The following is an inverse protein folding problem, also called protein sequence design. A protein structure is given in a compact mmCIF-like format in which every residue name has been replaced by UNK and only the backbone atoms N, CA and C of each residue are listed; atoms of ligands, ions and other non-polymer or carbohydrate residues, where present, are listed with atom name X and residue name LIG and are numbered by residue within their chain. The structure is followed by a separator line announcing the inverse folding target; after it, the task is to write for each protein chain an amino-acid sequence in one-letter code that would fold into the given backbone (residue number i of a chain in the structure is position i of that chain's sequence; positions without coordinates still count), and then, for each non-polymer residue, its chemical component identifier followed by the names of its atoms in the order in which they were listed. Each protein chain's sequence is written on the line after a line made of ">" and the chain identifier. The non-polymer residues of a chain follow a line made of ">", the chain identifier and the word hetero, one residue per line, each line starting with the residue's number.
data_IF_003065842157
#
_entry.id   IF_003065842157
#
_cell.length_a   1.000
_cell.length_b   1.000
_cell.length_c   1.000
_cell.angle_alpha   90.00
_cell.angle_beta   90.00
_cell.angle_gamma   90.00
#
_symmetry.space_group_name_H-M   'P 1'
#
loop_
_entity.id
_entity.type
_entity.pdbx_description
1 polymer ?
#
# COMPACT_ATOMS: atom_id res chain seq x y z
N UNK A 1 7.58 7.51 -14.70
CA UNK A 1 7.44 8.35 -13.66
C UNK A 1 8.86 9.33 -12.75
N UNK A 2 9.27 8.06 -12.11
CA UNK A 2 10.72 7.91 -11.61
C UNK A 2 11.76 9.07 -12.19
N UNK A 3 12.42 8.23 -13.35
CA UNK A 3 13.50 8.78 -13.87
C UNK A 3 13.00 9.83 -14.89
N UNK A 4 11.75 10.68 -15.32
CA UNK A 4 11.41 11.95 -15.75
C UNK A 4 11.32 12.69 -14.79
N UNK A 5 10.65 12.11 -13.35
CA UNK A 5 10.89 13.58 -12.40
C UNK A 5 12.19 13.67 -12.00
N UNK A 6 12.91 12.63 -11.42
CA UNK A 6 14.57 12.55 -11.63
C UNK A 6 15.31 14.00 -12.03
N UNK A 7 15.11 14.14 -13.38
CA UNK A 7 15.33 14.94 -14.78
C UNK A 7 14.64 16.35 -14.76
N UNK A 8 13.59 16.26 -14.45
CA UNK A 8 12.80 17.19 -14.82
C UNK A 8 12.44 18.35 -13.80
N UNK A 9 12.65 17.15 -12.54
CA UNK A 9 12.72 18.60 -11.64
C UNK A 9 13.87 18.37 -10.59
N UNK A 10 14.38 19.73 -10.76
CA UNK A 10 16.24 19.77 -9.80
C UNK A 10 15.97 19.35 -8.34
N UNK A 11 14.84 19.73 -7.60
CA UNK A 11 14.56 19.64 -6.19
C UNK A 11 14.61 17.87 -5.83
N UNK A 12 13.55 17.50 -6.93
CA UNK A 12 13.49 15.69 -6.78
C UNK A 12 14.51 15.05 -6.58
N UNK A 13 15.66 15.47 -8.05
CA UNK A 13 17.03 15.13 -8.27
C UNK A 13 17.60 14.60 -7.10
N UNK A 14 17.90 16.16 -6.48
CA UNK A 14 18.92 16.38 -5.29
C UNK A 14 18.26 15.65 -4.11
N UNK A 15 17.05 15.59 -4.41
CA UNK A 15 16.32 14.65 -3.06
C UNK A 15 16.47 13.45 -3.19
N UNK A 16 16.05 12.57 -4.45
CA UNK A 16 16.36 10.81 -4.22
C UNK A 16 18.43 11.13 -4.46
N UNK A 17 19.01 12.12 -4.90
CA UNK A 17 20.42 11.94 -4.68
C UNK A 17 20.82 11.88 -3.22
N UNK A 18 20.74 12.62 -2.61
CA UNK A 18 20.61 12.20 -0.82
C UNK A 18 19.79 10.95 -0.41
N UNK A 19 19.04 10.61 -1.27
CA UNK A 19 18.47 9.26 -0.22
C UNK A 19 19.18 7.99 -0.74
N UNK A 20 19.95 7.77 -2.45
CA UNK A 20 20.44 6.98 -2.91
C UNK A 20 21.77 6.95 -1.67
N UNK A 21 22.53 8.40 -1.33
CA UNK A 21 23.91 8.65 -0.64
C UNK A 21 22.73 7.70 1.00
N UNK A 22 22.27 8.03 1.21
CA UNK A 22 21.55 7.84 2.63
C UNK A 22 20.94 6.22 3.14
N UNK A 23 20.36 5.16 2.19
CA UNK A 23 19.86 4.32 1.93
C UNK A 23 20.86 3.70 0.60
N UNK A 24 21.64 3.10 0.75
CA UNK A 24 22.51 1.97 -1.06
C UNK A 24 21.51 0.54 -0.86
N UNK A 25 20.88 0.83 -2.30
CA UNK A 25 19.92 -0.11 -2.90
C UNK A 25 20.71 -1.07 -3.96
N UNK A 26 20.80 -2.15 -3.58
CA UNK A 26 21.26 -3.07 -4.08
C UNK A 26 20.71 -4.46 -3.94
N UNK A 27 21.01 -5.68 -4.16
CA UNK A 27 19.85 -6.88 -4.66
C UNK A 27 19.65 -7.42 -3.40
N UNK A 28 20.77 -7.29 -2.36
CA UNK A 28 20.38 -7.76 -0.79
C UNK A 28 19.24 -7.24 0.38
N UNK A 29 19.74 -5.71 -0.09
CA UNK A 29 19.03 -4.80 1.12
C UNK A 29 18.09 -3.47 -0.24
N UNK A 30 17.49 -4.07 -0.96
CA UNK A 30 16.15 -3.59 -1.99
C UNK A 30 15.62 -2.52 -1.16
N UNK A 31 15.20 -1.47 -1.54
CA UNK A 31 13.99 -0.27 -1.07
C UNK A 31 12.72 -1.48 -1.23
N UNK A 32 12.12 -0.78 -0.44
CA UNK A 32 10.33 -0.82 -0.64
C UNK A 32 9.44 0.05 -0.88
N UNK A 33 8.81 -0.60 -2.15
CA UNK A 33 7.41 0.01 -2.42
C UNK A 33 6.77 0.08 -2.01
N UNK A 34 5.97 1.42 -1.43
CA UNK A 34 4.70 1.63 -0.68
C UNK A 34 3.68 1.31 -2.07
N UNK A 35 2.51 1.29 -1.73
CA UNK A 35 1.16 1.50 -2.14
C UNK A 35 0.64 1.79 -1.37
N UNK A 36 -0.43 2.83 -2.04
CA UNK A 36 -1.43 3.66 -1.07
C UNK A 36 -2.63 3.89 -1.95
N UNK A 37 -3.86 3.24 -1.39
CA UNK A 37 -5.36 3.34 -2.24
C UNK A 37 -6.15 4.63 -0.98
N UNK A 38 -6.78 5.47 -2.10
CA UNK A 38 -7.56 6.42 -0.99
C UNK A 38 -8.85 6.76 -2.20
N UNK A 39 -9.65 7.37 -1.73
CA UNK A 39 -11.36 7.42 -2.43
C UNK A 39 -10.94 8.80 -1.84
N UNK A 40 -11.15 9.56 -3.71
CA UNK A 40 -11.47 10.92 -3.40
C UNK A 40 -12.55 11.55 -3.84
N UNK A 41 -13.50 12.12 -2.92
CA UNK A 41 -14.56 12.82 -3.83
C UNK A 41 -14.13 14.55 -3.77
N UNK A 42 -14.50 14.37 -4.89
CA UNK A 42 -14.53 16.18 -4.64
C UNK A 42 -15.80 16.81 -4.51
N UNK A 43 -15.62 18.12 -4.07
CA UNK A 43 -17.03 19.41 -4.06
C UNK A 43 -17.37 18.46 -2.16
N UNK A 44 -18.41 18.50 -2.29
CA UNK A 44 -19.32 18.48 -0.94
C UNK A 44 -19.41 16.79 -1.17
N UNK A 45 -18.74 16.38 0.04
CA UNK A 45 -18.58 14.74 0.41
C UNK A 45 -20.11 14.44 0.84
N UNK A 46 -20.82 14.65 1.60
CA UNK A 46 -22.10 14.66 2.06
C UNK A 46 -23.42 14.26 1.02
N UNK A 47 -22.87 14.78 -0.44
CA UNK A 47 -23.83 14.66 -1.60
C UNK A 47 -24.35 13.44 -2.00
N UNK A 48 -25.59 13.05 -1.59
CA UNK A 48 -26.13 11.38 -1.80
C UNK A 48 -25.56 11.17 -3.24
N UNK A 49 -25.56 11.68 -4.64
CA UNK A 49 -24.71 11.15 -5.73
C UNK A 49 -23.23 11.92 -5.72
N UNK A 50 -22.77 11.61 -5.79
CA UNK A 50 -20.92 11.66 -5.90
C UNK A 50 -20.79 11.41 -7.69
N UNK A 51 -20.88 11.63 -8.10
CA UNK A 51 -20.66 10.66 -9.48
C UNK A 51 -19.32 11.23 -10.24
N UNK A 52 -18.41 12.15 -9.26
CA UNK A 52 -17.04 12.25 -9.29
C UNK A 52 -16.37 11.70 -8.22
N UNK A 53 -16.65 10.99 -7.63
CA UNK A 53 -15.92 9.81 -6.89
C UNK A 53 -15.05 9.10 -7.51
N UNK A 54 -13.52 9.10 -7.18
CA UNK A 54 -12.43 8.75 -7.41
C UNK A 54 -11.96 7.64 -6.63
N UNK A 55 -11.35 6.33 -7.39
CA UNK A 55 -10.50 5.45 -6.19
C UNK A 55 -8.95 5.91 -6.91
N UNK A 56 -8.33 6.09 -6.27
CA UNK A 56 -6.91 6.73 -5.91
C UNK A 56 -5.78 5.93 -5.93
N UNK A 57 -4.95 5.27 -6.68
CA UNK A 57 -3.65 4.79 -5.78
C UNK A 57 -2.23 5.31 -6.25
N UNK A 58 -1.53 5.32 -5.09
CA UNK A 58 -0.18 6.16 -5.17
C UNK A 58 0.52 5.20 -4.58
N UNK A 59 2.05 5.57 -5.12
CA UNK A 59 3.34 4.80 -4.40
C UNK A 59 3.98 6.10 -4.40
N UNK A 60 5.13 5.06 -3.46
CA UNK A 60 6.69 5.77 -3.54
C UNK A 60 7.37 4.65 -2.29
N UNK A 61 8.69 5.21 -2.39
CA UNK A 61 9.76 4.36 -1.42
C UNK A 61 9.72 4.94 0.01
N UNK A 62 9.68 3.73 0.98
CA UNK A 62 9.80 3.43 2.07
C UNK A 62 11.16 4.52 2.65
N UNK A 63 12.06 4.57 1.63
CA UNK A 63 13.40 5.27 2.30
C UNK A 63 13.49 6.25 1.57
N UNK A 64 12.31 6.86 1.60
CA UNK A 64 12.13 8.53 1.46
C UNK A 64 11.76 9.08 2.78
N UNK A 65 12.11 8.36 3.96
CA UNK A 65 11.66 8.54 5.31
C UNK A 65 10.70 10.24 5.83
N UNK A 66 11.28 10.79 6.08
CA UNK A 66 10.36 12.14 6.80
C UNK A 66 9.69 12.69 5.47
N UNK A 67 10.08 12.33 3.87
CA UNK A 67 9.21 12.91 2.76
C UNK A 67 8.63 12.50 2.07
N UNK A 68 8.16 11.17 2.87
CA UNK A 68 6.65 10.59 2.28
C UNK A 68 5.59 11.77 3.40
N UNK A 69 5.85 12.66 4.00
CA UNK A 69 4.91 13.38 4.56
C UNK A 69 4.73 14.37 3.66
N UNK A 70 5.31 14.87 2.33
CA UNK A 70 5.00 15.56 1.42
C UNK A 70 4.42 14.69 0.31
N UNK A 71 3.80 15.38 -0.20
CA UNK A 71 2.22 14.88 -1.51
C UNK A 71 3.34 14.56 -2.59
N UNK A 72 4.01 15.62 -2.85
CA UNK A 72 4.89 15.48 -4.00
C UNK A 72 6.08 14.46 -4.22
N UNK A 73 6.05 13.43 -3.04
CA UNK A 73 6.94 12.43 -3.01
C UNK A 73 6.14 11.31 -2.91
N UNK A 74 4.40 11.24 -3.65
CA UNK A 74 3.38 10.29 -3.68
C UNK A 74 2.61 10.64 -4.83
N UNK A 75 3.53 9.45 -6.18
CA UNK A 75 3.61 9.50 -7.34
C UNK A 75 2.12 8.73 -7.71
N UNK A 76 1.62 9.13 -7.72
CA UNK A 76 0.32 8.70 -9.01
C UNK A 76 0.01 7.83 -9.88
N UNK A 77 -0.31 6.78 -9.26
CA UNK A 77 -0.25 5.50 -10.27
C UNK A 77 -1.40 5.21 -10.90
N UNK A 78 -2.31 5.61 -10.20
CA UNK A 78 -3.56 5.71 -11.19
C UNK A 78 -4.94 6.79 -10.46
N UNK A 79 -5.85 6.96 -11.15
CA UNK A 79 -7.16 8.05 -10.87
C UNK A 79 -8.15 7.63 -11.55
N UNK A 80 -9.00 6.77 -11.35
CA UNK A 80 -10.46 6.10 -11.68
C UNK A 80 -11.18 6.59 -11.27
N UNK A 81 -12.56 6.49 -11.71
CA UNK A 81 -13.97 7.33 -11.17
C UNK A 81 -14.46 5.79 -10.68
N UNK A 82 -15.08 5.85 -9.42
CA UNK A 82 -15.40 4.68 -9.00
C UNK A 82 -16.61 3.60 -9.22
N UNK A 83 -17.43 5.05 -10.13
CA UNK A 83 -18.54 4.10 -10.90
C UNK A 83 -17.34 2.99 -12.09
N UNK A 84 -16.34 3.50 -12.86
CA UNK A 84 -15.76 2.44 -13.75
C UNK A 84 -14.96 1.35 -13.16
N UNK A 85 -14.59 1.42 -11.56
CA UNK A 85 -13.83 0.46 -11.03
C UNK A 85 -15.23 -0.59 -10.60
N UNK A 86 -16.16 -0.18 -10.67
CA UNK A 86 -17.34 -1.13 -9.91
C UNK A 86 -17.48 -1.71 -11.23
N UNK A 87 -17.56 -0.88 -12.49
CA UNK A 87 -17.73 -2.10 -14.04
C UNK A 87 -16.53 -2.78 -14.18
N UNK A 88 -15.59 -2.58 -13.53
CA UNK A 88 -14.20 -3.21 -13.97
C UNK A 88 -14.27 -4.73 -12.99
N UNK A 89 -15.00 -4.93 -11.55
CA UNK A 89 -15.08 -6.21 -11.28
C UNK A 89 -14.03 -5.70 -9.32
N UNK A 90 -14.41 -4.02 -9.11
CA UNK A 90 -14.15 -3.69 -7.81
C UNK A 90 -12.37 -3.13 -8.08
N UNK A 91 -12.31 -2.84 -6.73
CA UNK A 91 -10.87 -2.45 -5.95
C UNK A 91 -9.62 -3.60 -6.16
N UNK A 92 -10.07 -4.79 -6.17
CA UNK A 92 -8.93 -5.80 -6.35
C UNK A 92 -8.70 -5.80 -7.82
N UNK A 93 -9.50 -5.87 -8.59
CA UNK A 93 -9.48 -6.25 -10.26
C UNK A 93 -8.53 -4.85 -10.50
N UNK A 94 -8.96 -3.75 -10.14
CA UNK A 94 -7.58 -2.54 -10.24
C UNK A 94 -6.75 -2.50 -9.98
N UNK A 95 -6.04 -3.09 -8.28
CA UNK A 95 -5.18 -3.07 -7.62
C UNK A 95 -4.19 -4.62 -8.74
N UNK A 96 -4.77 -5.54 -8.92
CA UNK A 96 -4.22 -6.63 -9.32
C UNK A 96 -3.58 -5.45 -10.87
N UNK A 97 -4.17 -5.00 -11.73
CA UNK A 97 -3.67 -4.10 -12.93
C UNK A 97 -2.26 -3.43 -12.52
N UNK A 98 -2.62 -2.31 -11.07
CA UNK A 98 -1.60 -1.88 -10.56
C UNK A 98 -0.10 -2.04 -10.19
N UNK A 99 -0.24 -3.66 -10.15
CA UNK A 99 0.43 -4.21 -9.57
C UNK A 99 1.57 -4.37 -10.90
N UNK A 100 1.08 -4.87 -11.45
CA UNK A 100 1.45 -5.23 -13.18
C UNK A 100 3.09 -4.51 -13.63
N UNK A 101 2.80 -3.29 -13.49
CA UNK A 101 4.20 -2.36 -13.77
C UNK A 101 5.56 -2.30 -13.06
N UNK A 102 5.07 -2.89 -11.69
CA UNK A 102 6.15 -3.53 -11.24
C UNK A 102 6.90 -5.11 -11.16
N UNK A 103 6.19 -5.46 -12.47
CA UNK A 103 6.59 -6.99 -12.56
C UNK A 103 7.05 -7.34 -13.63
N UNK A 104 6.84 -6.72 -14.69
CA UNK A 104 6.79 -6.43 -16.02
C UNK A 104 8.10 -6.37 -16.89
N UNK A 105 8.11 -5.23 -17.59
CA UNK A 105 9.18 -4.46 -18.49
C UNK A 105 10.65 -4.24 -17.72
N UNK A 106 9.94 -3.11 -16.02
CA UNK A 106 10.74 -2.66 -15.10
C UNK A 106 10.77 -3.01 -13.91
N UNK A 107 10.38 -4.12 -13.94
CA UNK A 107 11.07 -4.88 -12.39
C UNK A 107 12.08 -4.62 -11.68
N UNK A 108 11.65 -3.88 -10.72
CA UNK A 108 12.84 -3.26 -9.51
C UNK A 108 13.61 -4.10 -9.00
N UNK A 109 13.16 -5.42 -8.84
CA UNK A 109 13.70 -6.51 -8.14
C UNK A 109 15.08 -6.73 -9.12
N UNK A 110 15.00 -6.71 -10.37
CA UNK A 110 16.56 -6.51 -11.45
C UNK A 110 17.33 -5.27 -11.41
N UNK A 111 16.67 -4.33 -10.59
CA UNK A 111 17.05 -3.16 -10.54
C UNK A 111 16.75 -2.17 -11.85
N UNK A 112 16.44 -0.95 -11.56
CA UNK A 112 15.93 0.12 -12.62
C UNK A 112 17.10 0.95 -12.67
N UNK A 113 17.20 1.22 -13.61
CA UNK A 113 18.50 2.53 -14.72
C UNK A 113 17.49 4.04 -13.92
N UNK A 114 18.19 4.74 -13.14
CA UNK A 114 17.45 6.27 -13.11
C UNK A 114 18.43 6.74 -13.38
N UNK A 115 18.22 8.41 -14.26
CA UNK A 115 19.31 9.54 -14.75
C UNK A 115 19.32 10.37 -13.54
N UNK A 116 19.96 10.55 -12.62
CA UNK A 116 19.55 11.98 -11.64
C UNK A 116 21.19 12.98 -12.17
N UNK A 117 20.61 13.91 -13.09
CA UNK A 117 21.29 15.20 -12.81
C UNK A 117 22.26 14.33 -14.77
N UNK A 118 23.61 14.62 -13.94
CA UNK A 118 24.41 14.11 -14.95
C UNK A 118 25.60 12.53 -14.60
N UNK A 119 24.38 11.87 -13.65
CA UNK A 119 24.62 10.26 -13.27
C UNK A 119 23.64 9.23 -13.06
N UNK A 120 24.21 8.29 -13.66
CA UNK A 120 22.72 7.17 -13.88
C UNK A 120 23.23 6.21 -12.58
N UNK A 121 21.96 6.32 -11.96
CA UNK A 121 21.83 5.49 -10.22
C UNK A 121 21.02 3.59 -10.72
N UNK A 122 21.41 2.86 -10.22
CA UNK A 122 20.45 1.62 -10.16
C UNK A 122 19.92 1.50 -9.00
N UNK A 123 18.54 1.32 -8.76
CA UNK A 123 17.64 1.24 -7.89
C UNK A 123 17.18 -0.26 -8.09
N UNK A 124 17.14 -0.88 -7.07
CA UNK A 124 16.66 -2.01 -6.62
C UNK A 124 15.62 -2.17 -5.87
N UNK A 125 14.19 -2.48 -6.06
CA UNK A 125 13.11 -2.17 -5.09
C UNK A 125 12.39 -3.52 -4.84
N UNK A 126 11.63 -3.58 -4.17
CA UNK A 126 10.13 -4.41 -4.30
C UNK A 126 8.86 -4.15 -3.53
N UNK A 127 8.29 -4.87 -3.67
CA UNK A 127 6.26 -4.49 -3.22
C UNK A 127 6.84 -5.06 -1.55
N UNK A 128 6.55 -3.68 -0.85
CA UNK A 128 6.88 -4.20 0.73
C UNK A 128 5.42 -3.60 1.25
N UNK A 129 4.96 -2.69 1.23
CA UNK A 129 4.13 -2.03 1.89
C UNK A 129 2.53 -1.60 0.97
N UNK A 130 1.26 -2.41 1.74
CA UNK A 130 0.18 -1.74 1.69
C UNK A 130 -0.41 -0.80 2.28
N UNK A 131 -0.52 0.58 2.07
CA UNK A 131 -1.78 1.17 3.06
C UNK A 131 -2.70 1.75 2.75
N UNK A 132 -3.78 1.72 3.80
CA UNK A 132 -5.14 2.45 3.12
C UNK A 132 -5.86 2.44 4.50
N UNK A 133 -7.01 3.44 4.27
CA UNK A 133 -7.90 2.89 5.57
C UNK A 133 -8.83 1.85 5.32
N UNK A 134 -9.37 1.50 6.37
CA UNK A 134 -10.04 0.18 6.62
C UNK A 134 -11.15 -0.34 5.51
N UNK A 135 -11.90 0.70 4.77
CA UNK A 135 -12.46 0.25 3.93
C UNK A 135 -11.76 0.30 2.42
N UNK A 136 -10.73 0.57 2.63
CA UNK A 136 -9.99 0.50 0.66
C UNK A 136 -9.28 -0.76 1.11
N UNK A 137 -8.79 -1.08 2.13
CA UNK A 137 -8.18 -2.63 2.84
C UNK A 137 -8.85 -3.34 2.10
N UNK A 138 -10.32 -3.40 2.78
CA UNK A 138 -11.33 -4.24 3.23
C UNK A 138 -11.36 -4.87 1.65
N UNK A 139 -11.94 -2.98 0.59
CA UNK A 139 -12.00 -3.43 -0.73
C UNK A 139 -11.08 -4.14 -2.02
N UNK A 140 -9.79 -3.75 -1.71
CA UNK A 140 -8.13 -4.45 -1.84
C UNK A 140 -8.13 -5.61 -2.06
N UNK A 141 -8.64 -6.45 -0.92
CA UNK A 141 -8.41 -7.31 -0.45
C UNK A 141 -9.71 -8.50 -0.18
N UNK A 142 -10.79 -7.95 -0.61
CA UNK A 142 -12.27 -9.00 -0.60
C UNK A 142 -12.43 -9.18 0.74
N UNK A 143 -12.04 -8.70 1.78
CA UNK A 143 -11.97 -9.57 3.18
C UNK A 143 -13.52 -8.70 3.76
N UNK A 144 -13.82 -9.53 4.89
CA UNK A 144 -14.75 -8.72 5.95
C UNK A 144 -14.83 -7.43 6.44
N UNK A 145 -13.55 -7.45 6.77
CA UNK A 145 -13.25 -5.75 8.00
C UNK A 145 -13.62 -6.38 8.73
N UNK A 146 -13.62 -4.74 9.34
CA UNK A 146 -14.13 -4.94 10.72
C UNK A 146 -15.62 -5.71 11.13
N UNK A 147 -16.32 -6.33 10.42
CA UNK A 147 -17.61 -6.52 9.76
C UNK A 147 -17.44 -8.11 10.41
N UNK A 148 -16.61 -8.69 10.06
CA UNK A 148 -15.90 -10.10 9.97
C UNK A 148 -15.46 -10.46 11.58
N UNK A 149 -16.04 -11.74 11.84
CA UNK A 149 -15.14 -12.57 12.84
C UNK A 149 -14.39 -12.70 13.06
N UNK A 150 -13.58 -12.82 11.68
CA UNK A 150 -11.97 -12.35 11.40
C UNK A 150 -11.63 -11.04 11.05
N UNK A 151 -11.45 -10.24 11.98
CA UNK A 151 -11.39 -8.37 11.46
C UNK A 151 -10.40 -8.34 10.35
N UNK A 152 -8.98 -8.94 11.04
CA UNK A 152 -8.37 -8.65 10.02
C UNK A 152 -7.74 -9.98 9.13
N UNK A 153 -7.29 -9.92 8.05
CA UNK A 153 -6.72 -10.55 6.98
C UNK A 153 -5.04 -11.08 7.72
N UNK A 154 -4.41 -10.65 8.51
CA UNK A 154 -2.83 -10.66 9.14
C UNK A 154 -3.24 -11.55 10.28
N UNK A 155 -4.21 -11.25 10.92
CA UNK A 155 -4.24 -12.11 11.74
C UNK A 155 -5.11 -13.01 12.57
N UNK A 156 -4.23 -14.27 13.11
CA UNK A 156 -4.72 -15.55 13.39
C UNK A 156 -5.44 -15.74 14.61
N UNK A 157 -5.42 -14.94 15.05
CA UNK A 157 -6.22 -14.73 16.58
C UNK A 157 -7.10 -13.55 17.28
N UNK A 158 -7.46 -12.78 16.38
CA UNK A 158 -7.67 -11.61 16.54
C UNK A 158 -9.18 -11.70 16.32
N UNK A 159 -10.12 -11.82 17.29
CA UNK A 159 -11.48 -12.23 17.00
C UNK A 159 -12.77 -11.22 17.13
N UNK A 160 -13.78 -10.60 16.31
CA UNK A 160 -14.33 -9.14 16.41
C UNK A 160 -15.09 -9.93 18.33
N UNK A 161 -15.12 -8.63 18.92
CA UNK A 161 -15.87 -8.70 20.21
C UNK A 161 -17.60 -9.03 20.27
N UNK A 162 -18.09 -8.90 19.41
CA UNK A 162 -19.26 -9.48 18.66
C UNK A 162 -19.72 -10.93 18.85
N UNK A 163 -18.68 -11.20 18.34
CA UNK A 163 -18.28 -12.80 18.17
C UNK A 163 -17.95 -13.99 19.40
N UNK A 164 -17.60 -12.67 20.67
CA UNK A 164 -17.47 -13.94 21.94
C UNK A 164 -16.33 -14.88 22.05
N UNK A 165 -16.20 -15.04 20.35
CA UNK A 165 -15.29 -16.29 20.78
C UNK A 165 -13.77 -16.16 21.41
N UNK A 166 -13.37 -15.18 22.22
CA UNK A 166 -12.05 -14.85 22.86
C UNK A 166 -12.71 -15.15 24.46
N UNK A 167 -13.99 -15.03 24.31
CA UNK A 167 -14.34 -15.30 26.04
C UNK A 167 -14.65 -17.17 26.58
N UNK A 168 -15.13 -17.77 25.47
CA UNK A 168 -15.64 -19.17 25.14
C UNK A 168 -14.21 -20.12 24.87
N UNK A 169 -13.03 -19.40 24.17
CA UNK A 169 -11.78 -20.36 24.17
C UNK A 169 -11.18 -20.57 24.92
N UNK A 170 -11.57 -21.74 25.52
CA UNK A 170 -10.94 -22.42 26.53
C UNK A 170 -9.16 -22.30 26.54
N UNK A 171 -8.60 -22.55 25.28
CA UNK A 171 -7.39 -22.37 24.65
C UNK A 171 -6.55 -21.10 24.74
N UNK A 172 -7.82 -20.23 25.17
CA UNK A 172 -6.81 -18.65 25.34
C UNK A 172 -6.07 -17.89 24.66
N UNK A 173 -6.09 -18.67 23.42
CA UNK A 173 -5.51 -18.23 21.65
C UNK A 173 -6.56 -17.17 21.35
N UNK A 174 -7.96 -16.92 21.07
CA UNK A 174 -8.24 -15.59 20.88
C UNK A 174 -8.11 -14.38 21.90
N UNK A 175 -7.71 -13.53 20.46
CA UNK A 175 -7.71 -12.12 21.65
C UNK A 175 -8.73 -11.14 21.07
N UNK A 176 -9.56 -10.47 21.79
CA UNK A 176 -10.90 -9.22 20.98
C UNK A 176 -10.48 -8.49 20.03
N UNK A 177 -10.92 -8.23 19.11
CA UNK A 177 -10.32 -6.90 18.37
C UNK A 177 -10.10 -5.64 19.16
N UNK A 178 -11.10 -5.48 20.34
CA UNK A 178 -10.36 -4.31 21.09
C UNK A 178 -9.05 -4.13 21.82
N UNK A 179 -8.62 -5.65 22.21
CA UNK A 179 -7.12 -6.03 22.41
C UNK A 179 -6.07 -4.52 21.94
N UNK A 180 -5.42 -3.61 22.51
CA UNK A 180 -4.15 -3.29 22.49
C UNK A 180 -3.11 -3.29 22.54
N UNK A 181 -2.74 -4.49 23.11
CA UNK A 181 -1.47 -5.45 23.38
C UNK A 181 -1.19 -6.07 22.30
N UNK A 182 -0.50 -5.13 21.00
CA UNK A 182 -0.56 -5.63 20.04
C UNK A 182 0.63 -7.06 20.41
N UNK A 183 1.58 -7.44 21.07
CA UNK A 183 2.30 -8.58 21.26
C UNK A 183 1.61 -9.54 21.74
N UNK A 184 0.41 -9.57 22.07
CA UNK A 184 -0.73 -10.75 21.62
C UNK A 184 -1.23 -11.09 20.02
N UNK A 185 -0.57 -10.53 19.14
CA UNK A 185 -1.36 -10.64 18.26
C UNK A 185 -0.82 -12.04 17.84
N UNK A 186 -1.01 -12.89 17.01
CA UNK A 186 -0.46 -13.72 16.14
C UNK A 186 -0.64 -13.68 14.95
N UNK A 187 0.60 -13.34 14.01
CA UNK A 187 0.16 -13.09 12.87
C UNK A 187 0.07 -14.52 11.65
N UNK A 188 -0.20 -14.24 10.45
CA UNK A 188 -0.43 -15.46 9.65
C UNK A 188 0.96 -15.51 9.03
N UNK A 189 1.12 -16.74 8.44
CA UNK A 189 2.65 -17.47 8.21
C UNK A 189 2.49 -17.60 7.03
N UNK A 190 3.00 -17.99 5.54
CA UNK A 190 3.01 -18.79 4.39
C UNK A 190 2.61 -20.12 4.98
N UNK A 191 2.43 -20.73 6.08
CA UNK A 191 1.69 -22.16 5.99
C UNK A 191 0.57 -22.09 7.04
N UNK A 192 0.05 -20.74 7.49
CA UNK A 192 -1.44 -21.01 8.38
C UNK A 192 -2.24 -19.95 7.00
N UNK A 193 -1.94 -19.98 5.73
CA UNK A 193 -2.55 -19.66 4.44
C UNK A 193 -2.90 -20.84 3.55
N UNK A 194 -2.63 -21.43 3.57
CA UNK A 194 -2.99 -22.89 3.05
C UNK A 194 -4.11 -23.19 2.69
#
# INVERSE_FOLDING_TARGET
>A
MLSHAAQSCAGFGTFLQKQLAAHASDLTTPWSIILYSDEVSPGNQLKHDNKRKLQTVYWSFREFDAGLCSEALRFVLTAVRSSMVVRMGGMSVLFKHMLLPFYDDHDFRFGVTVRVHDRTHMIFASLGIVVSDEAALKSTWEMKGASGTLTCMACRNVVSVSSDLHNTDATGFFAPSSETDVSKFVLQTDDSVR
#
